data_IF_567401449938
#
_entry.id   IF_567401449938
#
_cell.length_a   1.000
_cell.length_b   1.000
_cell.length_c   1.000
_cell.angle_alpha   90.00
_cell.angle_beta   90.00
_cell.angle_gamma   90.00
#
_symmetry.space_group_name_H-M   'P 1'
#
loop_
_entity.id
_entity.type
_entity.pdbx_description
1 polymer ?
#
# COMPACT_ATOMS: atom_id res chain seq x y z
N UNK A 1 -23.43 30.90 6.46
CA UNK A 1 -22.65 30.49 5.31
C UNK A 1 -21.57 29.72 6.97
N UNK A 2 -22.01 28.69 7.47
CA UNK A 2 -21.65 28.41 8.72
C UNK A 2 -20.07 27.53 8.58
N UNK A 3 -18.86 27.87 9.00
CA UNK A 3 -17.51 27.19 8.84
C UNK A 3 -17.75 26.28 10.05
N UNK A 4 -18.55 24.77 9.32
CA UNK A 4 -18.32 23.43 10.49
C UNK A 4 -16.52 23.29 10.40
N UNK A 5 -15.62 23.91 10.96
CA UNK A 5 -14.26 23.39 11.31
C UNK A 5 -14.64 22.03 11.96
N UNK A 6 -14.87 20.93 11.02
CA UNK A 6 -15.08 19.81 12.17
C UNK A 6 -13.63 19.21 12.91
N UNK A 7 -14.04 19.01 14.48
CA UNK A 7 -12.99 18.71 15.26
C UNK A 7 -12.74 17.07 14.83
N UNK A 8 -11.30 17.11 14.55
CA UNK A 8 -10.83 15.95 13.22
C UNK A 8 -11.42 14.87 14.67
N UNK A 9 -12.31 13.82 14.11
CA UNK A 9 -12.56 12.71 14.59
C UNK A 9 -11.35 11.85 15.48
N UNK A 10 -10.93 11.43 16.54
CA UNK A 10 -9.68 10.54 17.19
C UNK A 10 -9.38 9.38 15.82
N UNK A 11 -10.65 8.64 15.91
CA UNK A 11 -10.44 7.64 14.75
C UNK A 11 -9.64 8.06 13.26
N UNK A 12 -10.22 9.32 13.14
CA UNK A 12 -9.42 9.56 11.16
C UNK A 12 -8.01 10.26 11.75
N UNK A 13 -7.68 10.71 13.12
CA UNK A 13 -6.14 11.29 13.36
C UNK A 13 -5.50 9.11 13.62
N UNK A 14 -5.78 8.39 14.24
CA UNK A 14 -5.61 6.84 14.23
C UNK A 14 -5.51 6.30 12.89
N UNK A 15 -6.08 6.26 12.03
CA UNK A 15 -6.21 5.95 11.14
C UNK A 15 -5.08 6.51 10.00
N UNK A 16 -5.37 8.05 9.71
CA UNK A 16 -4.01 8.53 9.22
C UNK A 16 -2.69 8.52 9.68
N UNK A 17 -2.61 8.20 11.22
CA UNK A 17 -1.03 7.87 11.39
C UNK A 17 -1.03 6.43 11.21
N UNK A 18 -1.34 5.50 11.34
CA UNK A 18 -1.38 4.39 10.91
C UNK A 18 -0.62 4.02 9.39
N UNK A 19 -1.88 4.37 8.24
CA UNK A 19 -1.35 4.52 7.11
C UNK A 19 0.33 5.54 6.71
N UNK A 20 0.31 7.05 7.21
CA UNK A 20 1.53 7.59 7.69
C UNK A 20 2.60 6.85 7.95
N UNK A 21 2.45 5.82 8.83
CA UNK A 21 3.66 4.83 9.85
C UNK A 21 3.81 3.56 8.57
N UNK A 22 2.96 3.15 7.76
CA UNK A 22 3.07 2.01 6.32
C UNK A 22 3.96 3.06 5.91
N UNK A 23 3.37 4.18 5.19
CA UNK A 23 3.97 4.51 4.44
C UNK A 23 5.47 4.98 4.44
N UNK A 24 5.62 5.42 5.99
CA UNK A 24 7.23 5.46 5.93
C UNK A 24 7.89 4.16 6.09
N UNK A 25 7.29 2.86 6.58
CA UNK A 25 7.97 1.56 6.49
C UNK A 25 8.75 1.48 5.78
N UNK A 26 7.56 1.55 4.09
CA UNK A 26 7.28 1.37 2.82
C UNK A 26 8.43 2.11 1.67
N UNK A 27 8.70 3.36 1.99
CA UNK A 27 9.74 4.58 1.72
C UNK A 27 11.35 4.10 2.57
N UNK A 28 11.25 3.94 3.74
CA UNK A 28 12.49 3.66 4.38
C UNK A 28 12.95 2.02 4.38
N UNK A 29 12.28 1.15 3.82
CA UNK A 29 12.30 -0.01 3.76
C UNK A 29 13.50 -0.69 3.20
N UNK A 30 14.71 -0.13 1.95
CA UNK A 30 15.94 -0.12 2.03
C UNK A 30 17.05 0.24 3.09
N UNK A 31 16.62 1.03 3.50
CA UNK A 31 17.57 0.88 4.71
C UNK A 31 17.07 0.87 6.08
N UNK A 32 16.10 0.12 6.44
CA UNK A 32 15.27 -0.47 7.68
C UNK A 32 15.17 -2.30 7.21
N UNK A 33 15.59 -2.88 6.48
CA UNK A 33 15.54 -4.10 6.02
C UNK A 33 16.64 -4.67 6.77
N UNK A 34 17.03 -6.09 7.77
CA UNK A 34 18.26 -6.59 8.11
C UNK A 34 18.97 -7.54 7.04
N UNK A 35 18.35 -7.66 6.09
CA UNK A 35 18.40 -8.42 4.96
C UNK A 35 17.99 -8.09 3.69
N UNK A 36 18.74 -8.48 2.64
CA UNK A 36 17.95 -8.49 1.65
C UNK A 36 16.93 -9.51 1.19
N UNK A 37 16.51 -8.87 0.54
CA UNK A 37 14.99 -9.49 0.26
C UNK A 37 14.68 -10.88 -0.36
N UNK A 38 16.00 -10.74 -1.37
CA UNK A 38 16.04 -11.90 -2.31
C UNK A 38 17.49 -12.83 -2.14
N UNK A 39 18.02 -12.03 -1.21
CA UNK A 39 18.91 -13.22 -0.61
C UNK A 39 18.62 -14.57 -0.01
N UNK A 40 19.01 -15.57 -0.67
CA UNK A 40 18.81 -16.77 -0.52
C UNK A 40 19.77 -17.92 0.77
N UNK A 41 19.44 -17.99 1.54
CA UNK A 41 20.19 -19.43 2.38
C UNK A 41 19.45 -20.39 2.97
N UNK A 42 19.61 -21.40 1.64
CA UNK A 42 19.54 -22.92 1.91
C UNK A 42 19.36 -23.58 3.20
N UNK A 43 20.63 -23.30 3.73
CA UNK A 43 20.41 -24.33 5.20
C UNK A 43 19.46 -23.15 6.34
N UNK A 44 19.09 -22.35 5.68
CA UNK A 44 17.86 -21.32 6.71
C UNK A 44 16.39 -21.63 6.35
N UNK A 45 16.11 -22.76 5.46
CA UNK A 45 14.82 -22.91 4.60
C UNK A 45 13.77 -23.49 6.00
N UNK A 46 13.10 -22.78 5.60
CA UNK A 46 11.70 -22.91 7.17
C UNK A 46 12.56 -23.14 8.31
N UNK A 47 13.12 -22.72 8.62
CA UNK A 47 13.82 -21.92 10.10
C UNK A 47 13.18 -21.02 10.90
N UNK A 48 12.43 -21.77 12.07
CA UNK A 48 11.74 -20.75 12.60
C UNK A 48 12.02 -19.46 13.28
N UNK A 49 11.73 -18.54 14.05
CA UNK A 49 12.24 -17.20 14.57
C UNK A 49 13.73 -17.12 15.33
N UNK A 50 14.64 -17.04 15.12
CA UNK A 50 16.16 -16.77 15.23
C UNK A 50 16.30 -15.26 15.05
N UNK A 51 17.62 -15.23 16.53
CA UNK A 51 18.48 -13.84 16.34
C UNK A 51 19.31 -13.13 15.30
N UNK A 52 19.03 -14.34 13.98
CA UNK A 52 19.59 -14.42 13.05
C UNK A 52 18.51 -13.76 12.09
N UNK A 53 17.12 -14.36 12.10
CA UNK A 53 15.87 -14.12 11.39
C UNK A 53 14.85 -13.96 12.40
N UNK A 54 14.78 -12.67 12.82
CA UNK A 54 13.38 -12.18 13.54
C UNK A 54 12.58 -12.67 13.37
N UNK A 55 11.75 -12.92 12.06
CA UNK A 55 10.58 -13.70 11.99
C UNK A 55 10.53 -15.14 11.46
N UNK A 56 12.07 -15.46 11.32
CA UNK A 56 12.18 -16.74 10.91
C UNK A 56 12.45 -16.90 9.44
N UNK A 57 12.95 -17.84 8.47
CA UNK A 57 13.03 -17.98 6.65
C UNK A 57 12.10 -18.23 5.80
N UNK A 58 11.77 -18.48 4.59
CA UNK A 58 10.97 -18.48 3.99
C UNK A 58 11.16 -20.49 3.42
N UNK A 59 9.99 -20.66 2.59
CA UNK A 59 10.59 -22.05 1.80
C UNK A 59 12.14 -21.66 0.86
N UNK A 60 12.45 -20.69 0.44
CA UNK A 60 13.81 -20.47 -0.17
C UNK A 60 14.87 -20.09 0.80
N UNK A 61 14.67 -19.66 2.17
CA UNK A 61 15.41 -19.90 2.85
C UNK A 61 15.66 -17.74 3.25
N UNK A 62 15.03 -17.36 3.06
CA UNK A 62 14.61 -15.93 2.55
C UNK A 62 14.70 -15.09 4.03
N UNK A 63 14.93 -14.05 4.62
CA UNK A 63 14.27 -13.85 5.98
C UNK A 63 12.79 -12.83 5.42
N UNK A 64 11.79 -13.54 6.21
CA UNK A 64 10.71 -13.15 6.02
C UNK A 64 10.40 -11.72 6.95
N UNK A 65 10.92 -11.15 7.72
CA UNK A 65 10.91 -9.62 8.04
C UNK A 65 11.47 -8.90 6.53
N UNK A 66 12.35 -9.45 6.33
CA UNK A 66 12.92 -8.30 5.33
C UNK A 66 11.93 -8.13 4.05
N UNK A 67 11.47 -9.76 3.80
CA UNK A 67 10.34 -9.73 2.77
C UNK A 67 9.06 -9.11 3.16
N UNK A 68 8.96 -9.05 4.21
CA UNK A 68 7.37 -8.33 4.64
C UNK A 68 7.40 -6.72 4.51
N UNK A 69 8.62 -6.29 4.88
CA UNK A 69 8.82 -4.50 4.70
C UNK A 69 8.84 -4.26 3.03
N UNK A 70 9.76 -5.19 2.42
CA UNK A 70 9.93 -5.03 0.83
C UNK A 70 8.71 -5.14 0.56
N UNK A 71 7.39 -6.51 0.99
CA UNK A 71 6.05 -6.23 0.08
C UNK A 71 5.29 -5.21 0.27
N UNK A 72 5.54 -4.44 1.56
CA UNK A 72 4.94 -3.55 1.97
C UNK A 72 4.69 -2.49 0.58
N UNK A 73 6.09 -2.52 0.79
CA UNK A 73 6.67 -1.34 -0.82
C UNK A 73 6.29 -1.30 -1.77
N UNK A 74 5.81 -2.95 -2.20
CA UNK A 74 5.55 -3.31 -3.31
C UNK A 74 3.92 -2.74 -3.57
N UNK A 75 3.30 -3.48 -2.59
CA UNK A 75 1.74 -3.61 -2.69
C UNK A 75 1.15 -1.92 -2.51
N UNK A 76 2.11 -1.39 -1.96
CA UNK A 76 1.66 0.51 -2.05
C UNK A 76 2.01 0.87 -3.44
N UNK A 77 3.10 0.52 -3.84
CA UNK A 77 2.77 1.19 -5.23
C UNK A 77 2.07 0.40 -6.10
N UNK A 78 1.68 -0.90 -5.89
CA UNK A 78 0.85 -1.48 -7.17
C UNK A 78 -0.16 -0.53 -6.68
N UNK A 79 -0.99 -0.58 -5.73
CA UNK A 79 -2.47 -0.26 -5.22
C UNK A 79 -2.29 1.28 -5.57
N UNK A 80 -1.12 2.41 -5.59
CA UNK A 80 -1.62 3.35 -6.12
C UNK A 80 -1.39 3.64 -7.49
N UNK A 81 -0.74 2.97 -8.62
CA UNK A 81 -0.83 2.69 -9.42
C UNK A 81 -2.35 2.54 -10.36
N UNK A 82 -3.02 1.39 -9.39
CA UNK A 82 -4.23 1.32 -10.12
C UNK A 82 -4.94 2.36 -9.55
N UNK A 83 -4.82 2.99 -8.33
CA UNK A 83 -5.86 4.22 -8.14
C UNK A 83 -5.43 5.07 -9.28
N UNK A 84 -4.49 5.76 -9.88
CA UNK A 84 -3.99 6.28 -10.37
C UNK A 84 -4.78 5.78 -12.12
N UNK A 85 -4.92 4.67 -12.69
CA UNK A 85 -5.30 4.78 -13.65
C UNK A 85 -6.79 4.44 -13.43
N UNK A 86 -7.78 3.90 -12.50
CA UNK A 86 -8.92 3.93 -12.05
C UNK A 86 -9.37 5.41 -12.21
N UNK A 87 -8.64 6.32 -11.83
CA UNK A 87 -8.95 7.89 -11.66
C UNK A 87 -8.80 8.45 -13.29
N UNK A 88 -7.59 7.87 -14.02
CA UNK A 88 -7.67 8.41 -14.74
C UNK A 88 -8.88 7.99 -16.33
N UNK A 89 -9.39 6.59 -15.72
CA UNK A 89 -10.30 6.19 -16.99
C UNK A 89 -11.80 6.71 -15.92
N UNK A 90 -11.94 6.38 -14.73
CA UNK A 90 -13.37 6.82 -14.11
C UNK A 90 -13.73 7.95 -14.45
N UNK A 91 -12.68 8.99 -14.08
CA UNK A 91 -12.56 10.48 -14.10
C UNK A 91 -12.71 10.95 -15.73
N UNK A 92 -12.05 10.52 -17.04
CA UNK A 92 -12.45 10.74 -18.25
C UNK A 92 -13.43 10.66 -18.44
N UNK A 93 -14.17 8.84 -17.89
CA UNK A 93 -15.65 8.68 -18.54
C UNK A 93 -16.65 9.99 -17.58
N UNK A 94 -16.29 10.39 -16.38
CA UNK A 94 -16.65 10.85 -15.36
C UNK A 94 -17.06 12.49 -16.33
N UNK A 95 -15.87 13.10 -16.90
CA UNK A 95 -16.23 14.15 -17.59
C UNK A 95 -16.76 14.08 -18.47
N UNK A 96 -17.17 12.93 -19.31
CA UNK A 96 -17.81 13.11 -20.55
C UNK A 96 -19.49 13.19 -20.22
N UNK A 97 -19.64 12.13 -19.01
CA UNK A 97 -20.51 12.12 -18.39
C UNK A 97 -21.22 13.66 -18.13
N UNK A 98 -20.14 14.43 -17.31
CA UNK A 98 -20.53 15.72 -16.91
C UNK A 98 -21.03 16.73 -18.40
N UNK A 99 -20.22 16.52 -19.19
CA UNK A 99 -20.46 17.41 -20.45
C UNK A 99 -21.42 17.50 -21.32
N UNK A 100 -21.47 16.26 -21.62
CA UNK A 100 -22.49 15.99 -22.70
C UNK A 100 -23.73 15.85 -22.15
N UNK A 101 -24.40 15.22 -21.15
CA UNK A 101 -25.74 15.73 -20.26
C UNK A 101 -26.59 14.56 -21.01
N UNK A 102 -27.24 13.31 -20.16
CA UNK A 102 -28.28 12.35 -21.48
C UNK A 102 -27.59 10.82 -21.16
N UNK A 103 -27.71 10.08 -22.17
CA UNK A 103 -27.79 8.97 -22.36
C UNK A 103 -25.83 8.67 -21.80
N UNK A 104 -25.49 9.12 -22.34
CA UNK A 104 -23.69 9.04 -21.22
C UNK A 104 -23.85 8.96 -20.05
N UNK A 105 -24.21 9.61 -19.35
CA UNK A 105 -24.53 10.08 -18.09
C UNK A 105 -25.17 8.67 -17.55
N UNK A 106 -26.26 8.50 -18.11
CA UNK A 106 -27.23 7.71 -17.45
C UNK A 106 -26.66 5.74 -17.86
N UNK A 107 -25.47 5.67 -18.81
CA UNK A 107 -24.57 4.44 -18.59
C UNK A 107 -23.78 4.34 -18.03
N UNK A 108 -22.91 5.44 -17.59
CA UNK A 108 -21.74 5.54 -16.65
C UNK A 108 -22.10 5.76 -15.86
N UNK A 109 -23.20 6.30 -15.12
CA UNK A 109 -23.35 6.60 -13.75
C UNK A 109 -24.26 5.26 -12.85
N UNK A 110 -24.51 4.16 -14.03
CA UNK A 110 -25.67 3.11 -13.20
C UNK A 110 -24.63 1.96 -12.57
#
# INVERSE_FOLDING_TARGET
>A
MAKKTGKTSKLLVVAASAVIMLVLVAVLAPWISPYDPLAQDILARLKGPSAAHWLGADQFGRDLLSRLIHGLRASLGISAAAVIVALLIGGTLGLVAAYYRGWTERIVMR
#
